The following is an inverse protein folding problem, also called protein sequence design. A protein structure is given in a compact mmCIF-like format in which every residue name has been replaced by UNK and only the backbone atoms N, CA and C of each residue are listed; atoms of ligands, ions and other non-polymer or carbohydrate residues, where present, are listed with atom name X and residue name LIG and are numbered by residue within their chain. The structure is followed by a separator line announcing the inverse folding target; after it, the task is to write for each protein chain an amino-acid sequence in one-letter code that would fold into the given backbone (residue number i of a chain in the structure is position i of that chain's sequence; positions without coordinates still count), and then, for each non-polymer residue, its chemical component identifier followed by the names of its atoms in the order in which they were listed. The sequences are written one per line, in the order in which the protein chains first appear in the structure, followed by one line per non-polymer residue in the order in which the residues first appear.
data_IF_001765949935
#
_entry.id   IF_001765949935
#
_cell.length_a   1.000
_cell.length_b   1.000
_cell.length_c   1.000
_cell.angle_alpha   90.00
_cell.angle_beta   90.00
_cell.angle_gamma   90.00
#
_symmetry.space_group_name_H-M   'P 1'
#
loop_
_entity.id
_entity.type
_entity.pdbx_description
1 polymer ?
#
# COMPACT_ATOMS: atom_id res chain seq x y z
N UNK A 1 19.43 46.50 -43.83
CA UNK A 1 19.77 46.42 -41.83
C UNK A 1 18.32 45.46 -41.86
N UNK A 2 18.46 44.14 -41.78
CA UNK A 2 17.83 42.89 -41.53
C UNK A 2 18.53 41.62 -39.90
N UNK A 3 17.90 42.32 -38.77
CA UNK A 3 18.09 41.99 -37.44
C UNK A 3 17.89 40.71 -37.54
N UNK A 4 18.72 39.58 -37.15
CA UNK A 4 18.92 38.31 -36.98
C UNK A 4 18.47 38.42 -35.33
N UNK A 5 16.80 38.13 -35.19
CA UNK A 5 16.69 37.42 -33.49
C UNK A 5 16.86 36.02 -33.35
N UNK A 6 17.87 35.70 -32.86
CA UNK A 6 18.85 34.57 -32.17
C UNK A 6 17.77 34.14 -31.09
N UNK A 7 16.56 33.46 -31.20
CA UNK A 7 16.04 32.80 -29.87
C UNK A 7 17.17 32.09 -29.50
N UNK A 8 17.93 32.44 -27.95
CA UNK A 8 18.05 31.83 -27.02
C UNK A 8 16.91 30.25 -26.72
N UNK A 9 17.56 29.63 -26.99
CA UNK A 9 16.54 28.39 -26.20
C UNK A 9 17.32 28.57 -25.34
N UNK A 10 16.97 28.71 -23.79
CA UNK A 10 17.32 27.93 -22.82
C UNK A 10 17.41 27.07 -22.19
N UNK A 11 18.56 25.90 -22.55
CA UNK A 11 18.60 24.46 -21.63
C UNK A 11 18.15 24.09 -20.97
N UNK A 12 16.80 23.24 -20.88
CA UNK A 12 16.00 23.39 -19.31
C UNK A 12 17.79 22.54 -19.09
N UNK A 13 17.92 22.79 -17.13
CA UNK A 13 18.94 21.80 -16.85
C UNK A 13 18.47 20.35 -16.70
N UNK A 14 19.16 19.98 -17.30
CA UNK A 14 19.52 17.92 -17.41
C UNK A 14 19.02 17.49 -16.19
N UNK A 15 17.48 17.16 -15.63
CA UNK A 15 17.05 16.75 -14.38
C UNK A 15 17.89 15.47 -14.47
N UNK A 16 17.88 15.20 -13.31
CA UNK A 16 18.88 13.58 -12.91
C UNK A 16 17.41 13.06 -12.03
N UNK A 17 17.01 12.23 -13.06
CA UNK A 17 15.85 11.42 -12.28
C UNK A 17 16.05 10.62 -11.00
N UNK A 18 16.93 10.18 -11.12
CA UNK A 18 17.15 8.86 -9.94
C UNK A 18 17.50 9.81 -8.91
N UNK A 19 18.54 11.16 -9.05
CA UNK A 19 18.87 11.65 -7.86
C UNK A 19 17.57 12.52 -7.70
N UNK A 20 16.38 12.72 -8.44
CA UNK A 20 15.29 13.62 -7.33
C UNK A 20 14.13 12.58 -6.82
N UNK A 21 14.12 11.72 -7.18
CA UNK A 21 13.12 10.46 -6.93
C UNK A 21 13.92 10.40 -5.44
N UNK A 22 14.96 9.69 -5.15
CA UNK A 22 15.68 9.19 -3.94
C UNK A 22 15.40 10.52 -3.11
N UNK A 23 15.40 11.77 -3.18
CA UNK A 23 15.29 12.55 -2.18
C UNK A 23 13.75 13.08 -1.99
N UNK A 24 12.75 12.11 -2.72
CA UNK A 24 11.47 12.19 -2.15
C UNK A 24 10.59 10.98 -1.52
N UNK A 25 10.18 11.10 -0.35
CA UNK A 25 9.49 9.46 0.32
C UNK A 25 8.14 9.57 -0.93
N UNK A 26 8.11 7.84 -1.63
CA UNK A 26 7.33 7.94 -2.70
C UNK A 26 6.03 7.97 -1.54
N UNK A 27 5.22 7.82 -0.27
CA UNK A 27 4.25 7.97 0.11
C UNK A 27 4.02 9.10 0.24
N UNK A 28 4.55 10.49 0.37
CA UNK A 28 4.11 11.68 0.30
C UNK A 28 3.56 12.37 -0.79
N UNK A 29 3.81 11.47 -1.98
CA UNK A 29 3.57 11.66 -3.27
C UNK A 29 3.06 10.68 -3.93
N UNK A 30 2.04 9.59 -3.51
CA UNK A 30 1.27 8.50 -4.04
C UNK A 30 0.65 8.95 -5.02
N UNK A 31 -0.62 9.85 -4.81
CA UNK A 31 -0.96 9.87 -6.08
C UNK A 31 -0.75 11.09 -7.02
N UNK A 32 0.71 11.39 -7.03
CA UNK A 32 1.79 12.15 -8.37
C UNK A 32 1.83 10.57 -9.06
N UNK A 33 2.46 9.68 -8.10
CA UNK A 33 3.30 8.43 -8.95
C UNK A 33 2.04 7.65 -9.50
N UNK A 34 0.99 7.62 -9.08
CA UNK A 34 0.12 6.66 -9.63
C UNK A 34 -0.66 7.26 -10.75
N UNK A 35 -0.79 8.51 -10.58
CA UNK A 35 -1.19 9.23 -11.57
C UNK A 35 -0.17 9.81 -13.03
N UNK A 36 1.11 9.58 -12.51
CA UNK A 36 2.62 9.59 -13.44
C UNK A 36 2.20 8.43 -14.12
N UNK A 37 2.28 6.92 -13.34
CA UNK A 37 2.41 5.26 -14.11
C UNK A 37 0.99 5.55 -14.98
N UNK A 38 -0.17 5.78 -15.07
CA UNK A 38 -1.26 5.60 -15.55
C UNK A 38 -1.37 6.92 -16.42
N UNK A 39 -0.67 8.33 -16.40
CA UNK A 39 -0.31 8.97 -17.71
C UNK A 39 0.76 8.52 -18.93
N UNK A 40 1.53 7.66 -18.00
CA UNK A 40 2.80 7.51 -19.16
C UNK A 40 3.52 6.44 -18.75
N UNK A 41 3.43 4.95 -19.93
CA UNK A 41 4.49 3.87 -19.29
C UNK A 41 5.48 3.92 -18.91
N UNK A 42 6.86 4.53 -20.10
CA UNK A 42 7.68 4.97 -20.00
C UNK A 42 8.78 5.30 -18.09
N UNK A 43 7.34 6.63 -17.78
CA UNK A 43 7.44 7.37 -16.58
C UNK A 43 7.62 6.16 -15.50
N UNK A 44 5.69 5.31 -15.88
CA UNK A 44 5.61 4.14 -14.68
C UNK A 44 7.13 2.91 -14.61
N UNK A 45 7.08 2.80 -15.89
CA UNK A 45 8.99 1.38 -15.49
C UNK A 45 9.76 2.01 -14.64
N UNK A 46 10.18 3.08 -15.16
CA UNK A 46 11.15 3.85 -14.42
C UNK A 46 10.42 4.36 -12.62
N UNK A 47 9.40 4.40 -12.36
CA UNK A 47 8.77 4.51 -11.20
C UNK A 47 9.13 3.15 -10.28
N UNK A 48 8.26 2.31 -10.72
CA UNK A 48 7.96 1.19 -10.37
C UNK A 48 8.96 0.42 -10.01
N UNK A 49 10.28 0.56 -11.22
CA UNK A 49 11.53 0.16 -10.75
C UNK A 49 12.47 0.60 -9.44
N UNK A 50 12.05 2.05 -9.32
CA UNK A 50 12.53 3.00 -7.99
C UNK A 50 11.89 2.54 -6.91
N UNK A 51 10.70 2.23 -6.89
CA UNK A 51 9.62 1.76 -5.65
C UNK A 51 10.28 0.19 -5.50
N UNK A 52 10.69 -0.49 -6.21
CA UNK A 52 10.76 -1.77 -5.91
C UNK A 52 12.06 -2.15 -4.88
N UNK A 53 12.96 -1.38 -4.94
CA UNK A 53 14.27 -1.24 -3.90
C UNK A 53 13.66 -1.60 -2.70
N UNK A 54 12.61 -0.98 -2.41
CA UNK A 54 11.91 -1.32 -0.32
C UNK A 54 10.80 -1.84 -0.30
N UNK A 55 11.09 -2.64 0.55
CA UNK A 55 9.32 -3.55 0.81
C UNK A 55 7.93 -2.84 0.85
N UNK A 56 8.10 -1.60 1.44
CA UNK A 56 6.87 -0.96 1.38
C UNK A 56 7.05 -0.11 -0.07
N UNK A 57 7.76 0.32 -0.51
CA UNK A 57 7.49 0.52 -1.99
C UNK A 57 7.14 -0.14 -3.07
N UNK A 58 7.79 -1.52 -3.04
CA UNK A 58 7.03 -2.85 -3.84
C UNK A 58 5.70 -2.98 -2.98
N UNK A 59 4.79 -2.73 -2.29
CA UNK A 59 3.40 -2.98 -1.95
C UNK A 59 2.91 -1.30 -2.15
N UNK A 60 3.16 -0.35 -2.54
CA UNK A 60 3.25 0.71 -3.52
C UNK A 60 3.32 0.98 -4.91
N UNK A 61 4.28 0.18 -5.46
CA UNK A 61 4.28 0.05 -7.10
C UNK A 61 3.50 -1.00 -7.48
N UNK A 62 3.18 -1.42 -6.86
CA UNK A 62 2.00 -2.49 -7.21
C UNK A 62 1.36 -1.58 -7.63
N UNK A 63 0.54 -0.61 -7.07
CA UNK A 63 -0.41 0.43 -7.22
C UNK A 63 -0.45 0.87 -8.30
N UNK A 64 0.38 1.07 -8.83
CA UNK A 64 1.64 2.38 -9.87
C UNK A 64 1.25 1.23 -10.94
N UNK A 65 1.00 0.11 -11.01
CA UNK A 65 0.80 -1.22 -12.55
C UNK A 65 -0.63 -1.46 -12.35
N UNK A 66 -1.50 -0.99 -11.41
CA UNK A 66 -3.23 -1.02 -11.74
C UNK A 66 -3.64 0.35 -12.50
N UNK A 67 -2.83 1.11 -12.44
CA UNK A 67 -3.02 2.68 -13.49
C UNK A 67 -2.61 2.23 -15.06
N UNK A 68 -2.11 1.17 -15.67
CA UNK A 68 -1.75 0.86 -16.54
C UNK A 68 -3.01 0.36 -17.32
N UNK A 69 -3.37 0.55 -18.46
CA UNK A 69 -4.30 -0.36 -19.48
C UNK A 69 -4.16 -1.56 -19.58
N UNK A 70 -3.12 -2.36 -19.55
CA UNK A 70 -2.55 -3.51 -19.88
C UNK A 70 -2.06 -4.57 -18.10
N UNK A 71 -3.08 -4.88 -17.14
CA UNK A 71 -3.01 -5.39 -16.30
C UNK A 71 -2.44 -6.88 -17.43
N UNK A 72 -0.69 -7.06 -17.11
CA UNK A 72 -0.66 -8.52 -17.46
C UNK A 72 -0.51 -9.27 -16.01
N UNK A 73 -0.05 -10.62 -16.59
CA UNK A 73 0.35 -11.75 -15.94
C UNK A 73 1.47 -11.56 -14.78
N UNK A 74 2.13 -10.93 -15.24
CA UNK A 74 3.42 -10.24 -14.28
C UNK A 74 2.90 -9.31 -13.06
N UNK A 75 1.83 -8.72 -13.49
CA UNK A 75 1.40 -7.92 -12.33
C UNK A 75 0.36 -8.86 -10.79
N UNK A 76 0.19 -10.30 -11.62
CA UNK A 76 -0.76 -10.80 -10.95
C UNK A 76 0.21 -11.76 -10.40
N UNK A 77 1.61 -12.14 -11.11
CA UNK A 77 2.63 -12.57 -10.31
C UNK A 77 3.32 -12.08 -9.04
N UNK A 78 3.39 -10.64 -9.54
CA UNK A 78 3.89 -9.48 -8.18
C UNK A 78 2.79 -9.55 -6.85
N UNK A 79 1.80 -9.66 -7.19
CA UNK A 79 0.64 -9.51 -6.37
C UNK A 79 1.17 -10.57 -5.30
N UNK A 80 1.03 -11.70 -6.33
CA UNK A 80 1.32 -13.30 -5.39
C UNK A 80 2.63 -13.41 -4.69
N UNK A 81 3.20 -13.18 -4.93
CA UNK A 81 4.55 -13.17 -4.60
C UNK A 81 5.04 -11.76 -3.08
N UNK A 82 4.22 -10.95 -3.22
CA UNK A 82 4.16 -10.18 -2.00
C UNK A 82 3.08 -11.02 -0.80
N UNK A 83 1.92 -11.48 -1.04
CA UNK A 83 0.84 -11.88 -0.14
C UNK A 83 1.58 -13.38 0.19
N UNK A 84 2.18 -13.81 -0.36
CA UNK A 84 2.86 -15.67 -0.19
C UNK A 84 3.86 -15.18 1.29
N UNK A 85 4.19 -13.99 1.60
CA UNK A 85 4.60 -13.50 3.17
C UNK A 85 3.83 -13.38 3.80
N UNK A 86 4.16 -13.32 5.36
CA UNK A 86 2.88 -12.47 6.34
C UNK A 86 3.37 -11.67 5.92
N UNK A 87 2.22 -10.41 6.08
CA UNK A 87 2.32 -8.64 5.63
C UNK A 87 1.56 -7.87 7.20
N UNK A 88 2.59 -7.48 7.33
CA UNK A 88 2.14 -6.48 8.27
C UNK A 88 1.30 -5.02 8.49
N UNK A 89 0.67 -4.52 9.22
CA UNK A 89 -0.32 -3.22 9.24
C UNK A 89 -0.04 -3.31 10.78
N UNK A 90 0.88 -1.94 10.44
CA UNK A 90 1.77 -1.08 11.83
C UNK A 90 0.97 0.02 12.25
N UNK A 91 0.96 0.34 13.80
CA UNK A 91 0.09 1.31 14.14
C UNK A 91 0.93 3.07 13.41
N UNK A 92 2.18 2.65 13.48
CA UNK A 92 3.05 3.88 13.12
C UNK A 92 3.23 3.63 11.26
N UNK A 93 2.78 2.67 10.56
CA UNK A 93 2.77 3.11 9.42
C UNK A 93 1.60 4.37 8.98
N UNK A 94 2.51 4.76 7.94
CA UNK A 94 1.30 6.36 7.67
C UNK A 94 -0.37 5.90 7.14
N UNK A 95 -1.15 6.61 7.28
CA UNK A 95 -2.56 5.98 6.81
C UNK A 95 -2.40 5.48 5.60
N UNK A 96 -1.59 6.10 4.54
CA UNK A 96 -1.41 5.54 3.08
C UNK A 96 -0.94 4.17 3.23
N UNK A 97 0.33 4.07 3.99
CA UNK A 97 0.84 2.77 3.45
C UNK A 97 0.06 1.95 4.28
N UNK A 98 -0.93 1.81 5.30
CA UNK A 98 -1.48 1.19 6.07
C UNK A 98 -3.09 1.10 4.43
N UNK A 99 -3.66 1.62 3.88
CA UNK A 99 -4.29 1.49 2.96
C UNK A 99 -3.82 1.53 1.75
N UNK A 100 -2.44 1.71 1.12
CA UNK A 100 -1.90 0.70 0.21
C UNK A 100 -1.80 -0.72 0.17
N UNK A 101 -1.33 -1.25 1.59
CA UNK A 101 -1.39 -2.53 1.61
C UNK A 101 -2.88 -3.09 1.96
N UNK A 102 -3.92 -2.25 2.05
CA UNK A 102 -5.24 -3.12 1.91
C UNK A 102 -5.54 -3.30 0.96
N UNK A 103 -5.73 -1.98 -0.19
CA UNK A 103 -5.50 -2.53 -1.52
C UNK A 103 -4.91 -3.95 -2.24
N UNK A 104 -3.84 -3.49 -1.76
CA UNK A 104 -2.93 -4.71 -2.23
C UNK A 104 -3.93 -6.09 -1.73
N UNK A 105 -4.23 -6.32 -0.64
CA UNK A 105 -5.03 -7.47 -0.07
C UNK A 105 -6.32 -7.96 -0.61
N UNK A 106 -6.73 -6.58 -0.84
CA UNK A 106 -8.17 -6.87 -1.73
C UNK A 106 -8.09 -7.17 -3.07
N UNK A 107 -6.88 -6.32 -4.22
CA UNK A 107 -6.44 -7.11 -5.27
C UNK A 107 -6.16 -8.56 -5.25
N UNK A 108 -5.62 -9.43 -4.50
CA UNK A 108 -5.21 -10.49 -3.99
C UNK A 108 -6.63 -11.92 -4.07
N UNK A 109 -7.44 -11.09 -2.88
CA UNK A 109 -9.06 -11.60 -2.48
C UNK A 109 -9.58 -11.62 -3.82
N UNK A 110 -9.60 -10.75 -3.93
CA UNK A 110 -10.51 -10.68 -5.70
C UNK A 110 -9.97 -11.24 -6.91
N UNK A 111 -8.75 -11.73 -6.42
CA UNK A 111 -8.12 -12.46 -8.29
C UNK A 111 -7.87 -13.76 -7.24
N UNK A 112 -8.68 -13.96 -6.10
CA UNK A 112 -8.64 -15.68 -5.85
C UNK A 112 -7.09 -16.06 -5.95
N UNK A 113 -6.18 -14.87 -5.31
CA UNK A 113 -4.96 -15.27 -5.13
C UNK A 113 -4.56 -15.56 -3.62
N UNK A 114 -4.20 -16.72 -3.19
CA UNK A 114 -3.87 -16.83 -1.66
C UNK A 114 -3.21 -16.09 -0.83
N UNK A 115 -3.67 -15.50 0.38
CA UNK A 115 -2.86 -14.40 1.27
C UNK A 115 -2.62 -15.07 2.41
N UNK A 116 -1.44 -15.59 2.74
CA UNK A 116 -0.63 -16.63 3.37
C UNK A 116 -1.11 -15.89 4.94
N UNK A 117 -0.87 -14.80 5.43
CA UNK A 117 -1.21 -14.06 6.31
C UNK A 117 -1.14 -12.51 6.57
N UNK A 118 -1.90 -12.30 7.41
CA UNK A 118 -2.59 -10.54 7.58
C UNK A 118 -2.01 -10.49 9.19
N UNK A 119 -0.88 -9.79 9.59
CA UNK A 119 -0.60 -9.16 10.85
C UNK A 119 -1.20 -7.91 11.14
N UNK A 120 -1.96 -8.02 11.93
CA UNK A 120 -2.40 -6.30 12.59
C UNK A 120 -1.29 -6.42 13.59
N UNK A 121 -0.55 -5.83 13.77
CA UNK A 121 0.50 -5.40 14.52
C UNK A 121 0.37 -4.25 15.20
N UNK A 122 -0.46 -4.29 16.62
CA UNK A 122 -1.00 -3.21 17.63
C UNK A 122 -2.10 -1.58 16.33
N UNK A 123 -2.47 -2.58 15.38
CA UNK A 123 -3.00 -1.82 14.41
C UNK A 123 -5.00 -1.99 14.97
N UNK A 124 -4.75 -2.72 15.68
CA UNK A 124 -6.62 -3.19 15.53
C UNK A 124 -6.84 -2.20 16.46
N UNK A 125 -8.22 -1.50 15.91
CA UNK A 125 -9.18 -1.13 16.99
C UNK A 125 -10.34 -1.47 17.54
N UNK A 126 -11.55 -1.87 16.75
CA UNK A 126 -12.37 -2.33 16.97
C UNK A 126 -12.99 -3.35 15.58
N UNK A 127 -14.14 -3.95 15.22
CA UNK A 127 -14.86 -4.54 14.95
C UNK A 127 -16.22 -3.69 14.30
N UNK A 128 -16.31 -3.64 12.98
CA UNK A 128 -17.87 -2.47 13.18
C UNK A 128 -18.36 -3.56 11.35
N UNK A 129 -19.75 -4.41 11.95
CA UNK A 129 -20.50 -5.20 10.86
C UNK A 129 -19.51 -6.32 10.33
N UNK A 130 -19.07 -6.41 9.47
CA UNK A 130 -18.20 -7.54 8.77
C UNK A 130 -16.95 -7.17 8.55
N UNK A 131 -16.21 -5.43 9.00
CA UNK A 131 -15.12 -5.24 8.75
C UNK A 131 -14.06 -4.97 9.70
N UNK A 132 -12.54 -5.14 9.90
CA UNK A 132 -11.82 -4.90 10.87
C UNK A 132 -11.79 -3.36 10.36
N UNK A 133 -11.63 -2.88 11.90
CA UNK A 133 -11.35 -1.17 12.15
C UNK A 133 -9.96 -1.46 12.59
N UNK A 134 -9.15 -0.43 12.02
CA UNK A 134 -7.70 0.02 12.28
C UNK A 134 -7.52 1.29 13.30
N UNK A 135 -6.42 1.35 13.63
CA UNK A 135 -6.39 2.70 14.77
C UNK A 135 -6.56 3.54 13.50
N UNK A 136 -5.87 3.58 12.42
CA UNK A 136 -5.88 5.04 11.85
C UNK A 136 -7.37 5.11 11.00
N UNK A 137 -8.78 4.31 11.10
CA UNK A 137 -9.85 4.71 10.80
C UNK A 137 -10.19 4.22 9.50
N UNK A 138 -9.08 3.15 8.63
CA UNK A 138 -9.04 2.35 7.85
C UNK A 138 -9.88 1.23 8.33
N UNK A 139 -10.44 0.51 7.21
CA UNK A 139 -10.92 -0.73 7.52
C UNK A 139 -10.41 -1.69 6.90
N UNK A 140 -10.71 -3.20 7.25
CA UNK A 140 -10.63 -4.08 6.34
C UNK A 140 -11.29 -4.89 6.23
N UNK A 141 -12.14 -4.88 5.00
CA UNK A 141 -13.13 -5.48 4.83
C UNK A 141 -12.67 -7.10 4.53
N UNK A 142 -13.60 -7.97 4.13
CA UNK A 142 -13.34 -9.20 4.00
C UNK A 142 -12.53 -10.19 2.55
N UNK A 143 -12.04 -10.81 3.53
CA UNK A 143 -10.65 -11.13 2.24
C UNK A 143 -10.91 -12.57 2.57
N UNK A 144 -11.53 -13.13 1.14
CA UNK A 144 -11.97 -14.45 1.17
C UNK A 144 -10.94 -15.39 0.77
N UNK A 145 -9.67 -15.15 0.17
CA UNK A 145 -8.31 -15.94 0.17
C UNK A 145 -7.44 -15.96 1.02
N UNK A 146 -7.75 -15.06 2.47
CA UNK A 146 -6.76 -15.12 3.60
C UNK A 146 -7.01 -16.35 4.23
N UNK A 147 -5.45 -17.13 4.93
CA UNK A 147 -5.57 -18.08 5.04
C UNK A 147 -5.27 -18.23 6.92
N UNK A 148 -4.92 -16.88 7.05
CA UNK A 148 -4.69 -16.32 9.04
C UNK A 148 -4.92 -14.78 8.79
N UNK A 149 -5.38 -14.59 9.64
CA UNK A 149 -5.30 -13.34 10.55
C UNK A 149 -4.99 -13.15 11.75
N UNK A 150 -3.35 -12.76 12.09
CA UNK A 150 -3.02 -12.35 13.59
C UNK A 150 -2.99 -10.98 13.82
N UNK A 151 -3.92 -11.05 15.40
CA UNK A 151 -3.30 -9.65 16.14
C UNK A 151 -3.26 -9.91 16.98
N UNK A 152 -2.00 -8.15 17.53
CA UNK A 152 -1.28 -8.42 18.46
C UNK A 152 -1.61 -7.05 19.02
N UNK A 153 -2.55 -7.54 20.42
CA UNK A 153 -2.26 -5.99 20.96
C UNK A 153 -1.31 -5.91 21.99
N UNK A 154 -0.97 -4.16 21.90
CA UNK A 154 -0.12 -3.61 23.02
C UNK A 154 -0.33 -4.44 24.90
N UNK A 155 0.44 -4.91 25.28
CA UNK A 155 0.18 -4.83 26.70
C UNK A 155 -0.41 -3.38 27.69
N UNK A 156 -1.14 -3.80 27.89
CA UNK A 156 -1.84 -2.58 28.68
C UNK A 156 -1.62 -2.77 29.98
N UNK A 157 -0.60 -2.00 30.13
CA UNK A 157 -0.47 -1.52 31.45
C UNK A 157 -1.78 -1.76 32.52
N UNK A 158 -1.88 -2.40 33.30
CA UNK A 158 -3.39 -2.80 34.11
C UNK A 158 -3.42 -1.50 34.95
N UNK A 159 -4.43 -0.70 34.67
CA UNK A 159 -5.22 -0.06 35.54
C UNK A 159 -6.60 -0.67 35.94
N UNK A 160 -7.10 -0.93 36.72
CA UNK A 160 -8.47 -1.43 36.79
C UNK A 160 -10.00 -0.93 36.36
N UNK A 161 -10.11 -0.28 35.12
CA UNK A 161 -11.09 0.77 35.14
C UNK A 161 -12.38 -0.40 34.32
N UNK A 162 -13.23 -0.19 35.24
CA UNK A 162 -14.75 -1.30 35.10
C UNK A 162 -15.27 -0.42 34.50
N UNK A 163 -15.79 -0.76 33.04
CA UNK A 163 -16.37 -0.41 31.81
C UNK A 163 -15.66 -0.99 30.61
N UNK A 164 -15.51 -1.86 29.92
CA UNK A 164 -16.23 -2.04 28.45
C UNK A 164 -15.34 -3.50 28.19
N UNK A 165 -15.71 -4.85 27.94
CA UNK A 165 -15.49 -5.90 27.85
C UNK A 165 -14.92 -5.77 26.88
N UNK A 166 -13.76 -5.88 26.39
CA UNK A 166 -12.86 -6.04 24.98
C UNK A 166 -13.37 -7.86 24.58
N UNK A 167 -13.90 -7.23 23.73
CA UNK A 167 -14.54 -8.31 23.51
C UNK A 167 -13.73 -8.91 21.92
N UNK A 168 -12.97 -10.41 22.07
CA UNK A 168 -12.53 -10.91 21.06
C UNK A 168 -14.02 -11.75 20.40
N UNK A 169 -14.85 -11.97 21.43
CA UNK A 169 -16.25 -12.59 20.85
C UNK A 169 -16.92 -11.35 19.60
N UNK A 170 -16.15 -10.33 18.97
CA UNK A 170 -16.88 -9.47 17.73
C UNK A 170 -15.96 -9.54 16.79
N UNK A 171 -14.92 -10.46 16.65
CA UNK A 171 -14.09 -10.84 15.20
C UNK A 171 -14.98 -11.65 14.62
N UNK A 172 -15.13 -10.82 12.89
CA UNK A 172 -15.68 -11.37 11.95
C UNK A 172 -15.44 -12.73 11.57
N UNK A 173 -16.47 -13.87 11.46
CA UNK A 173 -16.25 -15.23 11.40
C UNK A 173 -15.28 -15.35 10.01
N UNK A 174 -15.17 -14.67 9.19
CA UNK A 174 -14.15 -14.63 7.95
C UNK A 174 -12.52 -14.04 8.17
N UNK A 175 -12.24 -13.93 9.45
CA UNK A 175 -11.46 -13.59 10.30
C UNK A 175 -10.72 -14.44 11.68
N UNK A 176 -12.00 -15.58 11.79
CA UNK A 176 -11.67 -15.92 12.96
C UNK A 176 -11.47 -17.88 12.05
N UNK A 177 -9.88 -18.24 12.42
CA UNK A 177 -9.21 -19.58 11.44
C UNK A 177 -8.48 -20.39 12.68
#
# INVERSE_FOLDING_TARGET
MSAWIVGAASAAPSINVKETLNSINPLDLQYIYRFACGLNKSAADIIIKHLSETKEGRQFGILCTLEQEEKSDQFLQSVKDLVSSSIAIKPHDSKLLQRSTIQVLEVASANQIPITSVCLNKSFKECEEDAIVLHSGLRLNQLLTVEKIHIETGQVNKEPDTNRGRRYDDIPLWATF
#
